data_IF_354326168302
#
_entry.id   IF_354326168302
#
_cell.length_a   1.000
_cell.length_b   1.000
_cell.length_c   1.000
_cell.angle_alpha   90.00
_cell.angle_beta   90.00
_cell.angle_gamma   90.00
#
_symmetry.space_group_name_H-M   'P 1'
#
loop_
_entity.id
_entity.type
_entity.pdbx_description
1 polymer ?
#
# COMPACT_ATOMS: atom_id res chain seq x y z
N UNK A 1 -57.49 -18.46 17.45
CA UNK A 1 -56.62 -18.22 16.30
C UNK A 1 -55.39 -17.70 16.65
N UNK A 2 -54.65 -17.79 16.60
CA UNK A 2 -53.26 -16.77 16.49
C UNK A 2 -53.03 -16.17 15.32
N UNK A 3 -52.55 -14.82 15.23
CA UNK A 3 -52.47 -13.98 13.93
C UNK A 3 -50.89 -14.21 14.55
N UNK A 4 -50.36 -14.75 13.38
CA UNK A 4 -48.59 -14.81 13.33
C UNK A 4 -48.48 -13.72 12.96
N UNK A 5 -47.70 -12.60 13.87
CA UNK A 5 -46.81 -11.56 13.19
C UNK A 5 -45.39 -11.95 12.31
N UNK A 6 -45.94 -11.24 11.24
CA UNK A 6 -44.62 -11.89 10.24
C UNK A 6 -43.68 -10.61 10.65
N UNK A 7 -42.68 -10.62 11.13
CA UNK A 7 -41.55 -9.47 11.34
C UNK A 7 -41.08 -9.33 9.94
N UNK A 8 -41.29 -8.64 9.44
CA UNK A 8 -40.54 -8.17 8.40
C UNK A 8 -39.30 -7.52 8.71
N UNK A 9 -38.66 -8.40 8.76
CA UNK A 9 -37.21 -7.37 8.89
C UNK A 9 -36.72 -6.77 7.67
N UNK A 10 -36.96 -5.58 7.30
CA UNK A 10 -36.44 -4.54 6.06
C UNK A 10 -34.47 -4.61 7.01
N UNK A 11 -33.92 -5.51 6.40
CA UNK A 11 -32.28 -5.43 6.51
C UNK A 11 -32.52 -4.55 5.38
N UNK A 12 -32.68 -3.23 4.83
CA UNK A 12 -33.07 -2.64 3.92
C UNK A 12 -31.66 -1.47 3.82
N UNK A 13 -30.65 -1.42 3.23
CA UNK A 13 -29.87 -0.13 2.46
C UNK A 13 -29.41 0.83 3.57
N UNK A 14 -29.92 0.85 4.87
CA UNK A 14 -29.87 1.78 5.51
C UNK A 14 -27.93 1.05 6.67
N UNK A 15 -28.11 0.08 6.82
CA UNK A 15 -26.90 0.12 7.40
C UNK A 15 -25.47 -0.40 6.79
N UNK A 16 -25.62 -0.61 5.57
CA UNK A 16 -24.03 0.03 4.09
C UNK A 16 -24.26 1.58 4.20
N UNK A 17 -25.12 2.25 4.42
CA UNK A 17 -24.88 3.42 4.45
C UNK A 17 -24.37 3.74 5.35
N UNK A 18 -24.67 3.46 7.19
CA UNK A 18 -23.78 3.78 7.60
C UNK A 18 -22.57 3.56 8.16
N UNK A 19 -22.18 2.42 7.34
CA UNK A 19 -20.86 1.89 7.51
C UNK A 19 -19.91 3.13 6.31
N UNK A 20 -20.50 3.39 5.45
CA UNK A 20 -19.52 4.36 4.71
C UNK A 20 -19.35 5.83 5.27
N UNK A 21 -20.07 6.38 6.14
CA UNK A 21 -19.74 7.79 6.71
C UNK A 21 -18.83 7.54 7.97
N UNK A 22 -17.58 8.40 7.87
CA UNK A 22 -16.59 8.43 9.00
C UNK A 22 -16.87 9.66 9.54
N UNK A 23 -17.05 8.22 11.20
CA UNK A 23 -17.46 9.08 12.10
C UNK A 23 -16.67 10.39 12.73
N UNK A 24 -17.50 10.95 13.73
CA UNK A 24 -16.70 12.50 14.11
C UNK A 24 -15.31 11.82 14.54
N UNK A 25 -14.28 12.88 14.76
CA UNK A 25 -12.64 12.51 15.31
C UNK A 25 -13.00 12.45 17.00
N UNK A 26 -13.92 12.76 17.73
CA UNK A 26 -14.38 12.67 19.09
C UNK A 26 -14.55 11.33 19.24
N UNK A 27 -15.09 10.64 18.73
CA UNK A 27 -15.66 9.07 17.99
C UNK A 27 -15.03 7.59 17.82
N UNK A 28 -13.45 8.37 17.66
CA UNK A 28 -13.12 7.42 16.81
C UNK A 28 -11.54 6.88 18.02
N UNK A 29 -12.17 5.34 18.16
CA UNK A 29 -11.20 4.65 18.81
C UNK A 29 -10.07 3.71 18.08
N UNK A 30 -8.57 4.50 18.41
CA UNK A 30 -7.21 4.06 17.60
C UNK A 30 -6.93 2.43 18.04
N UNK A 31 -7.27 1.38 17.53
CA UNK A 31 -6.59 0.01 17.86
C UNK A 31 -5.17 -0.26 17.07
N UNK A 32 -4.98 0.43 16.20
CA UNK A 32 -3.79 0.22 15.91
C UNK A 32 -2.87 1.23 14.96
N UNK A 33 -1.93 1.10 15.01
CA UNK A 33 -1.21 2.86 15.19
C UNK A 33 0.15 2.22 14.48
N UNK A 34 0.79 2.77 13.18
CA UNK A 34 2.05 2.24 11.98
C UNK A 34 2.44 3.65 11.54
N UNK A 35 3.69 3.45 12.22
CA UNK A 35 4.65 5.27 11.53
C UNK A 35 5.65 4.41 10.42
N UNK A 36 5.62 5.16 9.57
CA UNK A 36 6.77 4.40 8.12
C UNK A 36 6.92 6.02 7.85
N UNK A 37 8.65 5.91 8.03
CA UNK A 37 9.42 6.94 7.87
C UNK A 37 10.61 6.53 6.59
N UNK A 38 9.93 6.84 5.29
CA UNK A 38 11.10 6.42 4.49
C UNK A 38 12.33 7.26 4.06
N UNK A 39 13.78 6.54 4.20
CA UNK A 39 15.08 7.19 4.94
C UNK A 39 15.50 8.73 3.58
N UNK A 40 14.65 8.57 2.68
CA UNK A 40 15.11 9.16 1.39
C UNK A 40 13.62 10.54 1.16
N UNK A 41 12.78 10.34 1.94
CA UNK A 41 11.29 11.25 2.15
C UNK A 41 11.42 11.98 2.91
N UNK A 42 11.53 13.25 2.46
CA UNK A 42 11.12 14.93 3.81
C UNK A 42 9.56 14.48 4.94
N UNK A 43 8.77 13.43 4.29
CA UNK A 43 7.36 13.28 4.90
C UNK A 43 7.95 11.65 5.59
N UNK A 44 6.95 11.66 6.46
CA UNK A 44 6.42 10.47 7.34
C UNK A 44 5.10 10.10 7.27
N UNK A 45 4.52 9.42 7.01
CA UNK A 45 3.52 8.15 7.23
C UNK A 45 2.83 7.55 8.37
N UNK A 46 1.71 8.04 8.39
CA UNK A 46 1.01 7.09 10.03
C UNK A 46 -0.08 6.71 9.43
N UNK A 47 -0.17 5.41 9.71
CA UNK A 47 -1.19 4.80 9.33
C UNK A 47 -2.35 4.04 10.63
N UNK A 48 -3.48 4.73 10.62
CA UNK A 48 -3.86 4.19 12.28
C UNK A 48 -5.11 3.50 11.82
N UNK A 49 -5.49 2.56 12.20
CA UNK A 49 -7.04 1.40 12.19
C UNK A 49 -7.64 2.37 13.24
N UNK A 50 -8.57 2.56 12.64
CA UNK A 50 -9.57 2.87 14.09
C UNK A 50 -11.11 2.18 13.85
N UNK A 51 -11.78 2.75 15.06
CA UNK A 51 -12.81 1.86 14.97
C UNK A 51 -13.57 0.40 13.91
N UNK A 52 -12.04 -0.23 14.02
CA UNK A 52 -12.30 -1.73 13.13
C UNK A 52 -12.27 -1.82 11.83
N UNK A 53 -12.64 -0.42 11.33
CA UNK A 53 -13.58 -0.47 9.84
C UNK A 53 -12.63 0.37 9.35
N UNK A 54 -11.97 1.22 9.84
CA UNK A 54 -11.53 2.24 8.87
C UNK A 54 -10.37 2.50 8.82
N UNK A 55 -9.40 3.47 7.93
CA UNK A 55 -7.99 3.74 8.09
C UNK A 55 -7.61 5.15 8.04
N UNK A 56 -7.15 5.57 8.36
CA UNK A 56 -6.51 6.88 8.48
C UNK A 56 -5.06 7.06 8.06
N UNK A 57 -4.84 7.86 7.26
CA UNK A 57 -3.58 7.77 6.39
C UNK A 57 -3.36 9.59 6.69
N UNK A 58 -2.23 9.94 7.94
CA UNK A 58 -1.71 11.27 7.55
C UNK A 58 -0.14 11.17 7.27
N UNK A 59 0.27 12.51 6.72
CA UNK A 59 1.16 12.81 5.61
C UNK A 59 1.64 13.82 7.04
N UNK A 60 2.80 13.64 7.51
CA UNK A 60 3.65 14.80 8.11
C UNK A 60 5.00 15.06 7.57
N UNK A 61 5.18 16.14 7.63
CA UNK A 61 6.82 16.86 7.40
C UNK A 61 7.44 16.73 8.32
N UNK A 62 8.87 16.85 8.30
CA UNK A 62 9.82 17.30 9.29
C UNK A 62 9.54 17.72 10.64
N UNK A 63 8.97 18.52 9.94
CA UNK A 63 8.29 19.33 11.18
C UNK A 63 7.06 19.00 12.36
N UNK A 64 6.67 17.57 11.97
CA UNK A 64 5.68 17.13 12.39
C UNK A 64 4.13 17.93 12.13
N UNK A 65 4.29 18.76 11.34
CA UNK A 65 2.69 19.58 10.70
C UNK A 65 2.41 18.35 9.50
N UNK A 66 1.28 18.20 9.54
CA UNK A 66 0.28 17.43 8.77
C UNK A 66 -0.30 18.50 7.84
N UNK A 67 0.59 17.59 7.03
CA UNK A 67 0.57 18.35 5.38
C UNK A 67 -0.88 18.03 4.39
N UNK A 68 -1.02 16.48 4.84
CA UNK A 68 -2.18 16.04 4.02
C UNK A 68 -2.72 14.55 5.08
N UNK A 69 -3.86 14.89 5.33
CA UNK A 69 -5.09 13.59 5.87
C UNK A 69 -5.97 13.13 5.19
N UNK A 70 -5.89 11.71 5.15
CA UNK A 70 -7.47 10.76 4.50
C UNK A 70 -7.90 9.98 5.29
N UNK A 71 -8.95 9.47 5.51
CA UNK A 71 -9.41 8.21 6.48
C UNK A 71 -10.60 7.49 5.77
N UNK A 72 -10.77 6.48 5.32
CA UNK A 72 -11.75 5.70 4.46
C UNK A 72 -11.80 4.55 5.03
N UNK A 73 -12.97 3.83 4.79
CA UNK A 73 -13.58 2.47 4.95
C UNK A 73 -12.52 1.58 4.41
N UNK A 74 -12.03 0.52 4.90
CA UNK A 74 -10.56 -0.65 4.56
C UNK A 74 -12.11 -1.50 3.49
N UNK A 75 -13.07 -1.47 3.70
CA UNK A 75 -13.85 -2.94 2.85
C UNK A 75 -14.04 -1.96 1.48
N UNK A 76 -12.93 -0.85 1.03
CA UNK A 76 -12.71 -0.16 -0.13
C UNK A 76 -11.38 -1.01 -0.74
N UNK A 77 -10.85 -1.99 -0.22
CA UNK A 77 -9.37 -2.32 -0.48
C UNK A 77 -9.81 -3.50 -0.69
N UNK A 78 -8.69 -4.15 -1.61
CA UNK A 78 -8.38 -5.52 -2.12
C UNK A 78 -7.99 -6.20 -0.60
N UNK A 79 -8.02 -7.39 -0.48
CA UNK A 79 -7.96 -8.45 0.92
C UNK A 79 -6.31 -8.48 0.83
N UNK A 80 -5.87 -8.78 -0.16
CA UNK A 80 -4.22 -9.46 -0.45
C UNK A 80 -3.41 -8.09 -1.03
N UNK A 81 -2.30 -7.83 -0.11
CA UNK A 81 -1.72 -6.86 -0.81
C UNK A 81 -0.68 -7.42 -1.76
N UNK A 82 -0.61 -6.49 -2.54
CA UNK A 82 0.14 -7.10 -3.82
C UNK A 82 1.77 -6.44 -3.51
N UNK A 83 2.67 -7.37 -3.40
CA UNK A 83 3.84 -7.23 -3.42
C UNK A 83 4.94 -6.93 -4.78
N UNK A 84 5.48 -5.64 -4.93
CA UNK A 84 6.27 -5.06 -5.65
C UNK A 84 8.21 -5.22 -5.08
N UNK A 85 8.83 -5.65 -5.94
CA UNK A 85 10.24 -6.05 -5.59
C UNK A 85 10.82 -5.43 -6.82
N UNK A 86 11.83 -4.66 -6.11
CA UNK A 86 12.31 -3.65 -7.04
C UNK A 86 13.84 -4.21 -6.34
N UNK A 87 14.52 -5.02 -7.22
CA UNK A 87 16.11 -4.91 -7.46
C UNK A 87 16.54 -3.76 -8.18
N UNK A 88 17.93 -2.92 -7.94
CA UNK A 88 18.12 -2.70 -8.41
C UNK A 88 19.43 -3.85 -9.39
N UNK A 89 19.36 -4.22 -10.51
CA UNK A 89 19.88 -5.14 -11.63
C UNK A 89 20.75 -4.61 -11.96
N UNK A 90 21.05 -3.38 -12.57
CA UNK A 90 22.29 -3.07 -12.83
C UNK A 90 23.08 -3.03 -11.84
N UNK A 91 23.14 -2.59 -10.64
CA UNK A 91 23.99 -2.92 -9.55
C UNK A 91 25.01 -4.38 -9.62
N UNK A 92 23.60 -4.96 -9.59
CA UNK A 92 23.75 -6.78 -9.53
C UNK A 92 24.75 -6.93 -10.34
N UNK A 93 24.57 -6.80 -12.06
CA UNK A 93 25.48 -7.21 -13.03
C UNK A 93 26.33 -6.58 -13.16
N UNK A 94 26.75 -5.41 -12.41
CA UNK A 94 28.17 -4.73 -12.09
C UNK A 94 28.64 -5.28 -10.94
N UNK A 95 28.08 -6.03 -10.37
CA UNK A 95 28.79 -6.21 -9.30
C UNK A 95 29.68 -7.79 -10.04
N UNK A 96 28.57 -8.78 -10.35
CA UNK A 96 29.52 -9.63 -11.69
C UNK A 96 30.27 -9.79 -12.30
N UNK A 97 30.00 -7.89 -13.11
CA UNK A 97 31.10 -8.22 -14.19
C UNK A 97 32.13 -7.85 -13.63
N UNK A 98 32.73 -7.22 -12.33
CA UNK A 98 33.71 -6.83 -11.70
C UNK A 98 34.53 -7.70 -11.43
N UNK A 99 33.04 -9.45 -10.42
CA UNK A 99 33.96 -10.22 -10.11
C UNK A 99 34.59 -11.23 -10.94
N UNK A 100 33.88 -11.04 -12.02
CA UNK A 100 34.69 -11.86 -13.69
C UNK A 100 36.30 -11.20 -13.76
N UNK A 101 35.89 -9.73 -13.85
CA UNK A 101 36.95 -8.96 -14.01
C UNK A 101 38.59 -9.62 -13.09
N UNK A 102 38.05 -9.38 -11.79
CA UNK A 102 38.70 -9.41 -10.69
C UNK A 102 39.43 -11.19 -10.93
N UNK A 103 38.96 -11.93 -11.39
CA UNK A 103 39.00 -12.96 -11.95
C UNK A 103 40.22 -13.54 -12.96
N UNK A 104 39.74 -12.70 -13.73
CA UNK A 104 40.69 -12.82 -15.19
C UNK A 104 41.77 -12.02 -14.71
N UNK A 105 41.95 -10.53 -13.84
CA UNK A 105 42.90 -10.20 -13.53
C UNK A 105 43.94 -11.11 -13.20
N UNK A 106 43.49 -11.72 -11.86
CA UNK A 106 43.92 -12.58 -10.73
C UNK A 106 44.65 -13.34 -11.98
N UNK A 107 44.29 -14.48 -12.05
CA UNK A 107 44.82 -15.66 -12.76
C UNK A 107 45.40 -15.68 -14.05
N UNK A 108 45.18 -14.78 -15.24
CA UNK A 108 45.40 -14.58 -16.58
C UNK A 108 46.54 -13.74 -16.52
N UNK A 109 46.17 -12.22 -16.01
CA UNK A 109 47.04 -11.44 -16.02
C UNK A 109 48.29 -11.24 -14.91
N UNK A 110 47.94 -11.87 -13.89
CA UNK A 110 48.78 -12.29 -12.23
C UNK A 110 49.11 -11.14 -12.19
N UNK A 111 48.47 -10.14 -12.35
CA UNK A 111 48.21 -8.75 -11.11
C UNK A 111 47.16 -8.65 -10.32
N UNK A 112 48.22 -9.24 -9.05
CA UNK A 112 47.18 -9.26 -8.17
C UNK A 112 47.01 -8.40 -7.12
N UNK A 113 47.52 -6.95 -7.49
CA UNK A 113 46.82 -5.49 -7.20
C UNK A 113 45.29 -5.09 -7.72
N UNK A 114 45.36 -5.21 -8.81
CA UNK A 114 44.39 -5.19 -10.13
C UNK A 114 42.97 -5.87 -9.62
N UNK A 115 43.34 -7.04 -9.72
CA UNK A 115 42.66 -8.23 -8.95
C UNK A 115 41.72 -7.71 -7.57
N UNK A 116 42.68 -7.40 -6.63
CA UNK A 116 42.33 -7.42 -5.35
C UNK A 116 41.44 -5.84 -5.25
N UNK A 117 41.74 -4.66 -6.10
CA UNK A 117 41.02 -3.92 -6.15
C UNK A 117 39.71 -3.88 -6.78
N UNK A 118 39.54 -4.39 -8.11
CA UNK A 118 38.18 -4.89 -8.51
C UNK A 118 37.19 -5.93 -7.95
N UNK A 119 37.76 -6.62 -6.65
CA UNK A 119 37.26 -7.82 -6.11
C UNK A 119 36.81 -6.73 -4.95
N UNK A 120 37.59 -5.78 -4.69
CA UNK A 120 36.78 -4.79 -3.07
C UNK A 120 35.52 -3.90 -4.36
N UNK A 121 36.13 -3.51 -5.58
CA UNK A 121 34.54 -3.14 -6.07
C UNK A 121 33.49 -3.94 -6.08
N UNK A 122 33.46 -4.42 -6.19
CA UNK A 122 32.61 -5.83 -7.00
C UNK A 122 31.76 -6.15 -5.27
N UNK A 123 32.32 -6.46 -4.36
CA UNK A 123 32.25 -6.44 -2.92
C UNK A 123 31.11 -4.99 -2.70
N UNK A 124 31.78 -3.75 -2.75
CA UNK A 124 30.90 -2.71 -2.56
C UNK A 124 29.53 -2.77 -2.88
N UNK A 125 29.63 -3.40 -4.60
CA UNK A 125 28.32 -2.96 -5.48
C UNK A 125 27.90 -3.83 -5.31
N UNK A 126 28.27 -5.28 -4.58
CA UNK A 126 26.89 -5.99 -4.19
C UNK A 126 26.35 -5.87 -2.41
N UNK A 127 27.28 -5.00 -1.73
CA UNK A 127 26.59 -4.38 -0.71
C UNK A 127 25.76 -3.42 -1.13
N UNK A 128 25.78 -2.17 -1.97
CA UNK A 128 25.18 -1.34 -2.43
C UNK A 128 23.30 -2.28 -3.33
N UNK A 129 24.11 -3.25 -3.75
CA UNK A 129 22.73 -3.67 -3.89
C UNK A 129 21.58 -4.01 -3.08
N UNK A 130 22.42 -5.18 -2.06
CA UNK A 130 21.75 -5.09 -1.04
C UNK A 130 20.86 -4.54 -0.39
N UNK A 131 21.63 -3.20 0.03
CA UNK A 131 21.05 -1.90 0.97
C UNK A 131 20.20 -1.07 0.22
N UNK A 132 20.26 -1.37 -1.82
CA UNK A 132 19.31 -1.24 -2.53
C UNK A 132 17.76 -1.92 -2.41
N UNK A 133 17.79 -2.92 -2.24
CA UNK A 133 16.78 -3.97 -2.40
C UNK A 133 15.74 -3.54 -1.51
N UNK A 134 14.42 -2.82 -2.25
CA UNK A 134 13.72 -2.33 -1.67
C UNK A 134 12.04 -3.42 -1.99
N UNK A 135 11.77 -3.68 -0.91
CA UNK A 135 10.20 -4.45 -1.34
C UNK A 135 8.97 -3.64 -1.14
N UNK A 136 8.21 -3.39 -1.84
CA UNK A 136 6.95 -2.14 -1.78
C UNK A 136 5.79 -3.22 -1.85
N UNK A 137 4.75 -3.31 -0.43
CA UNK A 137 3.42 -3.43 -0.60
C UNK A 137 2.62 -2.48 -0.51
N UNK A 138 1.88 -3.04 -1.87
CA UNK A 138 0.80 -2.29 -2.12
C UNK A 138 -1.07 -2.25 -2.25
N UNK A 139 -1.52 -1.84 -1.37
CA UNK A 139 -3.43 -2.12 -1.22
C UNK A 139 -3.71 -1.78 -2.53
N UNK A 140 -4.24 -2.32 -3.64
CA UNK A 140 -5.36 -1.73 -4.71
C UNK A 140 -6.62 -1.63 -3.88
N UNK A 141 -7.25 -0.66 -4.67
CA UNK A 141 -8.62 -0.31 -4.41
C UNK A 141 -9.38 -1.64 -5.36
N UNK A 142 -10.49 -2.30 -4.65
CA UNK A 142 -10.87 -3.25 -4.77
C UNK A 142 -11.61 -3.69 -6.42
N UNK A 143 -12.11 -2.30 -7.04
CA UNK A 143 -13.08 -2.44 -8.40
C UNK A 143 -11.83 -1.31 -9.28
N UNK A 144 -11.66 -0.43 -9.27
CA UNK A 144 -10.60 0.17 -9.58
C UNK A 144 -9.41 -0.06 -9.82
N UNK A 145 -8.63 -0.86 -8.91
CA UNK A 145 -7.31 -1.37 -9.33
C UNK A 145 -6.12 -0.82 -8.76
N UNK A 146 -6.40 0.63 -8.58
CA UNK A 146 -5.60 1.81 -8.06
C UNK A 146 -4.79 1.72 -6.43
N UNK A 147 -3.43 2.00 -6.80
CA UNK A 147 -2.73 1.70 -5.09
C UNK A 147 -3.35 2.72 -4.56
N UNK A 148 -3.99 2.26 -3.59
CA UNK A 148 -4.56 3.34 -2.10
C UNK A 148 -3.59 3.66 -1.58
N UNK A 149 -2.88 2.45 -1.45
CA UNK A 149 -2.07 2.51 -0.18
C UNK A 149 -0.35 2.05 -0.52
N UNK A 150 0.73 2.80 -0.27
CA UNK A 150 2.00 2.36 -0.81
C UNK A 150 2.90 2.03 0.66
N UNK A 151 2.98 0.99 0.54
CA UNK A 151 3.80 0.57 2.19
C UNK A 151 5.41 0.68 1.39
N UNK A 152 6.82 1.17 1.80
CA UNK A 152 7.62 0.83 0.63
C UNK A 152 8.85 0.53 1.81
N UNK A 153 9.33 -0.47 2.22
CA UNK A 153 9.89 -1.42 2.67
C UNK A 153 11.98 -1.66 2.38
N UNK A 154 12.48 -1.41 3.50
CA UNK A 154 13.65 -1.72 3.56
C UNK A 154 14.07 -3.21 4.71
N UNK A 155 14.58 -4.00 4.38
CA UNK A 155 15.12 -5.41 5.36
C UNK A 155 14.77 -5.10 6.39
N UNK A 156 15.23 -4.30 7.19
CA UNK A 156 15.35 -3.83 8.80
C UNK A 156 14.02 -3.63 9.72
N UNK A 157 12.87 -2.77 8.94
CA UNK A 157 11.66 -3.02 9.70
C UNK A 157 10.76 -4.23 8.93
N UNK A 158 10.80 -4.94 9.05
CA UNK A 158 10.05 -6.28 8.48
C UNK A 158 9.56 -6.76 9.00
N UNK A 159 9.80 -6.96 10.46
CA UNK A 159 8.35 -7.42 11.36
C UNK A 159 7.14 -6.41 12.04
N UNK A 160 7.50 -5.53 12.54
CA UNK A 160 6.68 -4.47 12.84
C UNK A 160 5.35 -4.45 11.44
N UNK A 161 6.09 -3.97 10.14
CA UNK A 161 5.11 -3.82 9.26
C UNK A 161 4.60 -5.02 8.77
N UNK A 162 4.86 -6.10 9.20
CA UNK A 162 4.29 -7.27 8.66
C UNK A 162 3.38 -7.81 9.61
N UNK A 163 3.21 -7.40 10.75
CA UNK A 163 2.20 -7.49 11.82
C UNK A 163 1.09 -6.29 11.20
N UNK A 164 1.33 -5.16 10.85
CA UNK A 164 0.48 -4.12 10.54
C UNK A 164 -0.08 -4.82 9.19
N UNK A 165 0.76 -5.18 8.37
CA UNK A 165 0.13 -5.79 6.87
C UNK A 165 -0.97 -7.07 7.15
N UNK A 166 -0.52 -7.52 8.20
CA UNK A 166 -1.28 -8.72 8.75
C UNK A 166 -2.61 -8.81 9.37
N UNK A 167 -2.73 -7.45 10.01
CA UNK A 167 -4.14 -6.77 10.75
C UNK A 167 -4.69 -6.03 9.91
N UNK A 168 -4.42 -5.50 9.22
CA UNK A 168 -4.79 -4.87 7.84
C UNK A 168 -5.28 -5.42 7.09
N UNK A 169 -5.22 -7.04 6.61
CA UNK A 169 -5.51 -7.72 5.35
C UNK A 169 -6.30 -8.68 6.43
N UNK A 170 -6.81 -9.07 7.70
CA UNK A 170 -7.45 -9.54 8.50
C UNK A 170 -8.66 -9.06 8.44
N UNK A 171 -8.67 -7.30 8.98
CA UNK A 171 -9.36 -6.53 8.77
C UNK A 171 -10.22 -6.35 7.63
N UNK A 172 -9.89 -6.09 6.62
CA UNK A 172 -10.14 -5.78 5.37
C UNK A 172 -10.94 -7.52 4.84
N UNK A 173 -10.73 -8.47 5.45
CA UNK A 173 -11.51 -9.61 5.07
C UNK A 173 -12.59 -9.60 5.94
N UNK A 174 -12.96 -9.38 7.31
CA UNK A 174 -13.93 -9.32 8.39
C UNK A 174 -14.59 -8.29 8.11
N UNK A 175 -14.84 -7.19 7.09
CA UNK A 175 -15.50 -5.62 6.68
C UNK A 175 -15.69 -5.21 5.52
N UNK A 176 -15.26 -6.53 4.55
CA UNK A 176 -16.03 -6.72 3.34
C UNK A 176 -17.15 -5.96 2.85
N UNK A 177 -17.43 -5.07 1.82
CA UNK A 177 -18.39 -4.31 1.97
C UNK A 177 -19.47 -4.61 0.76
N UNK A 178 -20.91 -5.39 0.48
CA UNK A 178 -21.42 -5.78 -0.75
C UNK A 178 -20.80 -4.84 -1.81
N UNK A 179 -21.30 -5.39 -3.36
CA UNK A 179 -20.56 -4.44 -4.10
C UNK A 179 -22.73 -3.80 -4.53
N UNK A 180 -22.55 -2.79 -4.10
CA UNK A 180 -23.40 -2.20 -4.64
C UNK A 180 -23.59 -0.89 -5.38
N UNK A 181 -24.43 -0.45 -5.77
CA UNK A 181 -24.16 1.34 -6.64
C UNK A 181 -23.89 2.30 -5.58
N UNK A 182 -23.86 2.20 -4.19
CA UNK A 182 -23.24 3.39 -3.05
C UNK A 182 -21.89 2.48 -2.99
N UNK A 183 -21.53 1.39 -2.84
CA UNK A 183 -19.49 0.87 -3.08
C UNK A 183 -19.30 1.94 -3.96
N UNK A 184 -19.72 1.88 -5.44
CA UNK A 184 -19.17 2.98 -6.41
C UNK A 184 -18.96 3.59 -6.46
N UNK A 185 -20.22 4.40 -5.88
CA UNK A 185 -19.95 5.84 -5.63
C UNK A 185 -18.80 7.01 -4.73
N UNK A 186 -19.16 5.85 -3.62
CA UNK A 186 -17.48 6.06 -2.63
C UNK A 186 -16.64 5.72 -2.74
N UNK A 187 -16.26 4.40 -3.45
CA UNK A 187 -14.88 4.11 -4.49
C UNK A 187 -14.25 5.33 -5.36
N UNK A 188 -15.06 5.63 -5.98
CA UNK A 188 -15.21 6.61 -7.14
C UNK A 188 -14.54 8.07 -6.49
N UNK A 189 -15.33 8.28 -5.25
CA UNK A 189 -15.62 9.62 -4.51
C UNK A 189 -14.35 9.65 -3.75
N UNK A 190 -13.63 8.59 -3.30
CA UNK A 190 -12.33 8.26 -2.54
C UNK A 190 -11.12 8.33 -3.73
N UNK A 191 -11.65 7.70 -4.86
CA UNK A 191 -10.37 8.02 -6.30
C UNK A 191 -10.34 9.67 -6.24
N UNK A 192 -11.43 10.29 -6.43
CA UNK A 192 -11.61 11.91 -6.32
C UNK A 192 -10.65 12.76 -5.51
N UNK A 193 -10.98 12.28 -4.41
CA UNK A 193 -10.40 13.35 -3.03
C UNK A 193 -8.37 12.61 -3.15
N UNK A 194 -8.08 11.27 -3.43
CA UNK A 194 -6.87 11.05 -3.53
C UNK A 194 -6.16 11.96 -4.58
N UNK A 195 -6.76 11.92 -5.84
CA UNK A 195 -6.40 13.19 -6.74
C UNK A 195 -6.17 14.13 -6.83
N UNK A 196 -7.16 15.00 -6.23
CA UNK A 196 -7.33 16.26 -5.27
C UNK A 196 -6.12 16.53 -4.40
N UNK A 197 -5.50 15.38 -3.69
CA UNK A 197 -5.06 15.53 -2.70
C UNK A 197 -3.41 14.93 -3.18
N UNK A 198 -3.34 15.00 -4.36
CA UNK A 198 -2.14 14.46 -5.31
C UNK A 198 -1.22 13.16 -4.64
N UNK A 199 -2.34 12.21 -4.36
CA UNK A 199 -1.61 10.62 -3.84
C UNK A 199 -1.80 9.63 -4.81
N UNK A 200 -2.67 10.23 -5.94
CA UNK A 200 -3.02 9.33 -6.86
C UNK A 200 -2.66 10.48 -8.27
N UNK A 201 -2.17 10.15 -9.50
CA UNK A 201 -1.87 10.67 -10.59
C UNK A 201 -3.04 10.60 -11.29
N UNK A 202 -3.22 11.80 -12.13
CA UNK A 202 -4.38 11.84 -13.41
C UNK A 202 -4.75 11.00 -13.69
N UNK A 203 -3.30 10.03 -14.38
CA UNK A 203 -3.19 8.36 -15.38
C UNK A 203 -4.10 8.17 -14.29
N UNK A 204 -3.49 7.69 -13.40
CA UNK A 204 -4.16 6.47 -12.58
C UNK A 204 -5.66 6.48 -11.91
N UNK A 205 -5.93 7.66 -11.82
CA UNK A 205 -7.34 8.36 -11.08
C UNK A 205 -8.55 7.95 -12.88
N UNK A 206 -8.18 8.29 -13.77
CA UNK A 206 -8.86 7.78 -15.00
C UNK A 206 -8.74 6.52 -15.61
N UNK A 207 -7.99 5.99 -15.59
CA UNK A 207 -7.33 4.67 -15.44
C UNK A 207 -8.68 3.70 -14.51
N UNK A 208 -8.75 4.12 -13.37
CA UNK A 208 -9.20 3.70 -12.19
C UNK A 208 -10.33 4.03 -12.35
N UNK A 209 -11.36 5.21 -12.89
CA UNK A 209 -12.71 5.53 -12.73
C UNK A 209 -13.08 4.86 -14.07
N UNK A 210 -12.66 4.02 -15.36
CA UNK A 210 -13.21 3.24 -16.39
C UNK A 210 -13.32 2.45 -15.78
N UNK A 211 -12.72 1.86 -14.99
CA UNK A 211 -12.68 0.30 -14.18
C UNK A 211 -13.90 0.38 -13.34
N UNK A 212 -14.12 1.22 -12.64
CA UNK A 212 -15.37 1.66 -11.51
C UNK A 212 -16.22 1.46 -12.89
N UNK A 213 -16.94 2.19 -13.28
CA UNK A 213 -17.60 2.22 -14.33
C UNK A 213 -18.36 1.42 -14.63
N UNK A 214 -17.02 0.61 -15.28
CA UNK A 214 -17.52 -1.09 -15.94
C UNK A 214 -17.77 -2.13 -15.26
N UNK A 215 -17.56 -1.64 -13.96
CA UNK A 215 -18.11 -3.07 -12.80
C UNK A 215 -19.25 -2.56 -12.33
N UNK A 216 -19.86 -1.27 -12.20
CA UNK A 216 -21.02 -1.02 -11.78
C UNK A 216 -22.26 -1.05 -13.19
N UNK A 217 -21.74 -0.80 -14.24
CA UNK A 217 -22.52 -1.22 -15.56
C UNK A 217 -23.34 -3.01 -15.61
N UNK A 218 -21.82 -3.61 -14.98
CA UNK A 218 -21.43 -4.94 -14.75
C UNK A 218 -22.92 -5.59 -14.02
N UNK A 219 -22.62 -4.66 -12.96
CA UNK A 219 -23.87 -5.20 -11.80
C UNK A 219 -25.15 -4.45 -11.52
N UNK A 220 -25.56 -3.96 -12.70
CA UNK A 220 -26.63 -3.39 -13.38
C UNK A 220 -27.38 -4.26 -14.26
N UNK A 221 -26.47 -5.16 -15.49
CA UNK A 221 -27.05 -6.41 -16.12
C UNK A 221 -27.23 -7.24 -15.50
#
# INVERSE_FOLDING_TARGET
MNAVNEHIVLQSDAVETSALILPPEAQRQIDFDYQLKPKFSAYTYYFQLFNQCYLQIQKQDKQSKTVSQIAFHIGLLEPAAKKQRSTAWLTFTAALLTAVAAVTLGVVLKDYWLALSTAGLSGLLFLVHYFSFRESSFFLSRSGKAALIKLNHRCQCRRSLKAFISQLESRIESNKLPVSSKYFAEENKWHRQLNEQGWLSDENYQKARVRILKQFNKAKA
#
